data_IF_311455550113
#
_entry.id   IF_311455550113
#
_cell.length_a   1.000
_cell.length_b   1.000
_cell.length_c   1.000
_cell.angle_alpha   90.00
_cell.angle_beta   90.00
_cell.angle_gamma   90.00
#
_symmetry.space_group_name_H-M   'P 1'
#
loop_
_entity.id
_entity.type
_entity.pdbx_description
1 polymer ?
#
# COMPACT_ATOMS: atom_id res chain seq x y z
N UNK A 1 -0.28 12.38 5.24
CA UNK A 1 -0.58 11.88 6.81
C UNK A 1 0.06 10.24 6.15
N UNK A 2 1.05 9.82 6.43
CA UNK A 2 1.44 8.41 6.43
C UNK A 2 0.97 7.46 7.70
N UNK A 3 0.83 6.42 7.02
CA UNK A 3 -0.04 5.27 8.29
C UNK A 3 1.00 5.58 10.20
N UNK A 4 1.74 5.46 9.71
CA UNK A 4 2.91 6.38 11.09
C UNK A 4 2.72 7.13 11.74
N UNK A 5 1.74 8.26 11.55
CA UNK A 5 1.09 9.45 11.97
C UNK A 5 0.16 9.10 13.03
N UNK A 6 -1.14 8.60 11.93
CA UNK A 6 -2.46 8.43 12.02
C UNK A 6 -2.82 6.87 13.65
N UNK A 7 -1.47 6.26 12.89
CA UNK A 7 -1.19 5.16 14.63
C UNK A 7 -0.57 5.95 15.56
N UNK A 8 0.25 6.61 15.64
CA UNK A 8 0.41 7.79 17.14
C UNK A 8 -0.58 8.55 17.61
N UNK A 9 -1.45 9.07 16.78
CA UNK A 9 -2.42 9.84 17.17
C UNK A 9 -3.29 8.77 17.99
N UNK A 10 -3.66 7.82 17.48
CA UNK A 10 -4.48 6.63 18.12
C UNK A 10 -4.21 6.39 19.66
N UNK A 11 -2.88 6.18 19.60
CA UNK A 11 -2.16 5.68 20.56
C UNK A 11 -1.90 6.91 21.64
N UNK A 12 -2.13 8.34 20.88
CA UNK A 12 -2.03 9.07 22.29
C UNK A 12 -3.51 9.54 22.80
N UNK A 13 -4.22 8.83 21.81
CA UNK A 13 -5.88 9.09 22.36
C UNK A 13 -6.20 8.20 23.41
N UNK A 14 -5.65 6.53 23.10
CA UNK A 14 -5.97 5.57 23.83
C UNK A 14 -5.29 5.78 25.50
N UNK A 15 -3.94 6.71 25.17
CA UNK A 15 -3.35 7.17 26.75
C UNK A 15 -4.23 8.22 27.67
N UNK A 16 -4.91 8.99 26.87
CA UNK A 16 -5.47 10.00 27.77
C UNK A 16 -6.78 9.36 28.00
N UNK A 17 -7.87 8.35 27.33
CA UNK A 17 -8.69 7.92 28.01
C UNK A 17 -8.21 7.57 29.33
N UNK A 18 -7.24 6.28 29.39
CA UNK A 18 -6.82 5.24 30.44
C UNK A 18 -6.69 7.12 31.13
N UNK A 19 -5.46 7.87 31.49
CA UNK A 19 -5.30 8.78 31.88
C UNK A 19 -6.58 9.41 32.85
N UNK A 20 -7.86 9.71 31.91
CA UNK A 20 -9.38 9.73 32.45
C UNK A 20 -10.11 9.01 33.50
N UNK A 21 -9.73 7.98 33.17
CA UNK A 21 -10.34 7.03 33.57
C UNK A 21 -10.05 6.42 35.26
N UNK A 22 -8.58 6.53 35.38
CA UNK A 22 -7.51 7.21 36.60
C UNK A 22 -8.26 7.75 37.53
N UNK A 23 -8.31 9.36 37.34
CA UNK A 23 -9.05 10.40 37.61
C UNK A 23 -10.53 10.11 37.79
N UNK A 24 -11.58 9.27 37.41
CA UNK A 24 -12.69 8.99 38.01
C UNK A 24 -12.53 8.28 38.61
N UNK A 25 -11.62 6.94 39.02
CA UNK A 25 -11.94 6.42 39.79
C UNK A 25 -11.28 6.43 41.09
N UNK A 26 -10.38 7.66 41.14
CA UNK A 26 -9.56 8.21 42.36
C UNK A 26 -11.10 9.70 42.82
N UNK A 27 -11.59 10.23 41.96
CA UNK A 27 -12.69 10.89 42.45
C UNK A 27 -13.91 10.07 43.00
N UNK A 28 -14.25 9.14 42.21
CA UNK A 28 -15.01 8.20 43.30
C UNK A 28 -14.77 7.79 44.57
N UNK A 29 -13.78 7.09 45.42
CA UNK A 29 -12.80 6.99 46.32
C UNK A 29 -13.17 8.20 46.93
N UNK A 30 -12.78 9.31 46.44
CA UNK A 30 -12.85 10.31 47.57
C UNK A 30 -14.22 10.92 47.47
N UNK A 31 -15.39 10.68 46.90
CA UNK A 31 -16.54 10.84 47.02
C UNK A 31 -16.87 12.79 46.10
N UNK A 32 -15.94 13.10 44.95
CA UNK A 32 -15.71 14.23 44.34
C UNK A 32 -16.92 13.98 43.26
N UNK A 33 -17.88 14.48 43.48
CA UNK A 33 -19.19 14.09 42.38
C UNK A 33 -19.15 14.92 41.34
N UNK A 34 -18.97 16.67 41.33
CA UNK A 34 -18.00 17.96 40.48
C UNK A 34 -17.32 17.37 39.06
N UNK A 35 -16.34 16.60 39.93
CA UNK A 35 -15.22 16.10 38.83
C UNK A 35 -15.49 14.74 38.17
N UNK A 36 -16.50 13.91 38.98
CA UNK A 36 -16.94 13.07 38.11
C UNK A 36 -17.16 13.35 36.89
N UNK A 37 -18.87 14.29 36.78
CA UNK A 37 -19.31 14.74 35.93
C UNK A 37 -18.33 15.30 34.81
N UNK A 38 -17.76 16.16 35.14
CA UNK A 38 -16.59 16.90 34.19
C UNK A 38 -16.04 16.11 33.64
N UNK A 39 -15.68 14.88 34.28
CA UNK A 39 -14.58 13.76 33.59
C UNK A 39 -15.04 13.20 32.82
N UNK A 40 -16.57 13.05 32.86
CA UNK A 40 -17.34 11.88 32.11
C UNK A 40 -17.56 12.74 30.75
N UNK A 41 -17.54 14.04 30.73
CA UNK A 41 -17.81 14.80 29.65
C UNK A 41 -17.11 15.05 28.66
N UNK A 42 -15.79 15.38 29.46
CA UNK A 42 -14.33 15.29 28.31
C UNK A 42 -14.23 13.98 27.85
N UNK A 43 -14.59 12.75 28.74
CA UNK A 43 -14.41 11.18 28.00
C UNK A 43 -15.00 10.83 26.79
N UNK A 44 -16.73 11.23 26.82
CA UNK A 44 -17.15 11.49 26.06
C UNK A 44 -17.12 12.36 24.74
N UNK A 45 -16.55 12.98 25.15
CA UNK A 45 -15.83 13.93 23.90
C UNK A 45 -14.83 12.87 23.01
N UNK A 46 -13.90 12.52 23.55
CA UNK A 46 -12.35 11.92 22.76
C UNK A 46 -13.33 10.39 22.61
N UNK A 47 -14.37 10.41 23.35
CA UNK A 47 -14.35 8.85 22.44
C UNK A 47 -15.22 8.73 21.49
N UNK A 48 -16.01 10.07 20.73
CA UNK A 48 -16.47 10.39 19.82
C UNK A 48 -15.37 10.61 18.80
N UNK A 49 -14.54 11.56 18.95
CA UNK A 49 -13.45 11.73 18.39
C UNK A 49 -12.20 10.88 17.83
N UNK A 50 -12.41 9.58 19.00
CA UNK A 50 -11.60 8.38 18.69
C UNK A 50 -12.44 7.98 17.33
N UNK A 51 -13.58 7.62 17.81
CA UNK A 51 -14.20 6.75 16.50
C UNK A 51 -14.57 7.37 15.15
N UNK A 52 -14.48 8.49 15.27
CA UNK A 52 -14.55 9.75 13.90
C UNK A 52 -12.49 9.56 12.83
N UNK A 53 -11.84 9.02 14.15
CA UNK A 53 -10.30 9.09 13.55
C UNK A 53 -10.35 7.85 12.79
N UNK A 54 -10.71 6.73 13.72
CA UNK A 54 -10.47 4.83 13.35
C UNK A 54 -11.42 4.67 12.20
N UNK A 55 -12.79 5.72 11.81
CA UNK A 55 -13.23 5.38 10.39
C UNK A 55 -12.75 6.10 9.30
N UNK A 56 -11.79 6.96 9.31
CA UNK A 56 -11.16 7.15 8.61
C UNK A 56 -9.83 6.41 8.20
N UNK A 57 -9.30 6.02 9.17
CA UNK A 57 -8.31 4.92 8.80
C UNK A 57 -8.93 4.15 8.46
N UNK A 58 -9.61 3.29 8.64
CA UNK A 58 -10.27 2.08 8.51
C UNK A 58 -10.29 2.45 6.51
N UNK A 59 -11.18 3.61 6.71
CA UNK A 59 -11.50 3.86 5.31
C UNK A 59 -10.31 4.07 3.93
N UNK A 60 -9.20 4.52 5.03
CA UNK A 60 -8.02 4.96 4.03
C UNK A 60 -7.64 3.61 3.94
N UNK A 61 -6.85 2.93 4.27
CA UNK A 61 -6.72 1.07 4.90
C UNK A 61 -7.40 0.25 4.13
N UNK A 62 -8.54 0.59 3.29
CA UNK A 62 -9.75 0.03 2.46
C UNK A 62 -9.60 0.42 1.34
N UNK A 63 -9.13 1.54 0.98
CA UNK A 63 -8.89 2.01 0.09
C UNK A 63 -7.69 2.12 -0.82
N UNK A 64 -6.51 1.67 0.38
CA UNK A 64 -5.20 1.11 -0.17
C UNK A 64 -5.31 -0.44 -0.72
N UNK A 65 -5.70 -1.21 -0.09
CA UNK A 65 -5.90 -2.10 0.27
C UNK A 65 -6.77 -3.22 -1.31
N UNK A 66 -7.80 -2.21 -1.49
CA UNK A 66 -8.66 -2.15 -2.97
C UNK A 66 -7.80 -1.56 -4.27
N UNK A 67 -6.83 -0.90 -3.55
CA UNK A 67 -5.78 -0.82 -5.01
C UNK A 67 -5.91 -2.08 -5.89
N UNK A 68 -6.74 -1.87 -7.34
CA UNK A 68 -5.98 -3.08 -8.18
C UNK A 68 -5.19 -3.37 -8.39
N UNK A 69 -4.26 -4.66 -7.44
CA UNK A 69 -2.71 -4.72 -7.84
C UNK A 69 -2.84 -5.17 -9.03
N UNK A 70 -1.47 -4.51 -9.48
CA UNK A 70 -1.10 -4.85 -11.05
C UNK A 70 -0.35 -5.85 -11.17
N UNK A 71 -1.14 -6.80 -11.72
CA UNK A 71 -0.14 -8.06 -11.90
C UNK A 71 0.16 -8.71 -13.14
N UNK A 72 1.06 -9.45 -13.40
CA UNK A 72 1.80 -9.94 -14.57
C UNK A 72 1.51 -11.42 -14.48
N UNK A 73 1.45 -12.47 -15.73
CA UNK A 73 2.27 -13.12 -15.57
C UNK A 73 3.23 -14.24 -15.11
N UNK A 74 3.10 -14.97 -14.42
CA UNK A 74 4.54 -15.11 -14.09
C UNK A 74 5.32 -15.81 -15.26
N UNK A 75 5.43 -16.46 -16.31
CA UNK A 75 6.12 -16.43 -17.64
C UNK A 75 6.23 -15.53 -18.16
N UNK A 76 5.39 -14.73 -18.46
CA UNK A 76 5.97 -13.36 -19.16
C UNK A 76 6.58 -12.62 -18.10
N UNK A 77 6.82 -12.17 -16.94
CA UNK A 77 7.44 -11.90 -15.88
C UNK A 77 8.73 -12.22 -15.95
N UNK A 78 9.49 -13.70 -15.98
CA UNK A 78 10.49 -14.90 -16.71
C UNK A 78 11.23 -14.28 -17.94
N UNK A 79 10.15 -14.07 -19.11
CA UNK A 79 10.77 -13.33 -19.89
C UNK A 79 11.64 -12.31 -19.88
N UNK A 80 10.41 -11.37 -19.20
CA UNK A 80 11.09 -9.94 -19.32
C UNK A 80 12.65 -9.88 -18.28
N UNK A 81 12.49 -10.56 -17.05
CA UNK A 81 13.01 -10.19 -16.29
C UNK A 81 15.28 -11.12 -17.70
N UNK A 82 14.54 -12.30 -18.22
CA UNK A 82 15.48 -12.45 -19.25
C UNK A 82 16.51 -11.27 -20.29
N UNK A 83 15.46 -10.80 -20.86
CA UNK A 83 15.40 -9.55 -21.19
C UNK A 83 16.31 -8.72 -20.74
N UNK A 84 15.61 -8.29 -19.43
CA UNK A 84 16.44 -7.61 -18.65
C UNK A 84 17.67 -7.69 -18.49
N UNK A 85 18.18 -8.46 -18.48
CA UNK A 85 19.78 -8.60 -18.31
C UNK A 85 20.43 -9.00 -19.00
N UNK A 86 20.10 -9.39 -20.55
CA UNK A 86 20.57 -9.89 -21.43
C UNK A 86 20.50 -8.02 -22.07
N UNK A 87 19.53 -7.43 -21.75
CA UNK A 87 20.04 -5.75 -22.21
C UNK A 87 20.55 -4.80 -21.13
N UNK A 88 21.52 -4.77 -20.83
CA UNK A 88 22.26 -4.33 -19.64
C UNK A 88 22.93 -3.28 -19.68
N UNK A 89 23.27 -2.70 -21.12
CA UNK A 89 23.70 -1.51 -21.57
C UNK A 89 22.55 -0.45 -21.67
N UNK A 90 21.17 -0.84 -21.39
CA UNK A 90 20.17 -0.17 -21.55
C UNK A 90 19.40 -0.15 -19.89
N UNK A 91 19.64 -0.45 -18.92
CA UNK A 91 18.78 -0.98 -17.83
C UNK A 91 18.57 0.07 -17.14
N UNK A 92 19.51 1.51 -17.55
CA UNK A 92 18.98 2.90 -17.41
C UNK A 92 17.77 3.62 -17.67
N UNK A 93 17.22 3.09 -18.60
CA UNK A 93 16.70 3.77 -19.72
C UNK A 93 15.47 2.74 -20.38
N UNK A 94 14.29 2.76 -19.78
CA UNK A 94 12.96 1.42 -20.06
C UNK A 94 12.11 2.30 -21.02
N UNK A 95 12.38 3.20 -21.54
CA UNK A 95 12.02 3.61 -23.16
C UNK A 95 12.78 3.30 -24.18
N UNK A 96 14.23 3.05 -23.52
CA UNK A 96 14.83 2.55 -24.88
C UNK A 96 14.84 0.93 -24.83
N UNK A 97 14.82 0.07 -23.38
CA UNK A 97 14.66 -0.97 -23.55
C UNK A 97 13.46 -1.42 -24.24
N UNK A 98 12.14 -0.82 -24.20
CA UNK A 98 10.95 -1.30 -25.18
C UNK A 98 11.31 -1.02 -26.18
N UNK A 99 11.91 -0.61 -27.08
CA UNK A 99 12.39 0.49 -28.22
C UNK A 99 12.89 -0.39 -29.40
N UNK A 100 14.22 -1.50 -28.09
CA UNK A 100 15.12 -2.10 -28.78
C UNK A 100 14.84 -3.74 -27.98
N UNK A 101 14.36 -3.89 -27.55
CA UNK A 101 13.58 -5.26 -27.18
C UNK A 101 14.14 -6.74 -27.87
N UNK A 102 13.13 -6.19 -29.00
CA UNK A 102 13.20 -7.26 -30.46
C UNK A 102 14.16 -8.22 -30.52
N UNK A 103 15.10 -7.78 -30.78
CA UNK A 103 16.11 -8.74 -31.17
C UNK A 103 16.31 -10.05 -29.76
N UNK A 104 16.37 -9.22 -28.80
CA UNK A 104 16.71 -10.47 -27.03
C UNK A 104 15.41 -11.27 -27.05
N UNK A 105 14.14 -11.37 -27.56
CA UNK A 105 13.16 -12.23 -27.48
C UNK A 105 13.64 -13.64 -28.01
N UNK A 106 13.59 -14.59 -27.43
CA UNK A 106 13.48 -16.59 -27.63
C UNK A 106 12.21 -16.58 -28.62
N UNK A 107 12.54 -17.46 -29.45
CA UNK A 107 11.84 -17.32 -30.62
C UNK A 107 10.46 -18.16 -29.92
N UNK A 108 10.38 -19.13 -29.27
CA UNK A 108 9.30 -19.73 -28.80
C UNK A 108 8.63 -18.69 -27.65
N UNK A 109 8.92 -17.71 -27.17
CA UNK A 109 8.51 -16.78 -26.12
C UNK A 109 8.24 -15.77 -26.27
N UNK A 110 7.95 -15.21 -27.31
CA UNK A 110 8.14 -14.08 -28.87
C UNK A 110 6.60 -14.40 -29.01
N UNK A 111 6.22 -15.59 -29.39
CA UNK A 111 4.59 -15.96 -29.20
C UNK A 111 3.93 -15.84 -28.64
N UNK A 112 4.08 -16.34 -26.88
CA UNK A 112 3.58 -16.05 -26.06
C UNK A 112 3.73 -14.62 -25.48
N UNK A 113 4.68 -13.94 -25.55
CA UNK A 113 4.24 -12.45 -24.90
C UNK A 113 3.46 -11.23 -26.04
N UNK A 114 4.13 -11.53 -27.26
CA UNK A 114 2.83 -11.36 -28.24
C UNK A 114 1.49 -11.75 -28.03
N UNK A 115 1.11 -12.84 -28.00
CA UNK A 115 -0.47 -13.28 -27.78
C UNK A 115 -0.79 -12.44 -26.64
N UNK A 116 -0.07 -12.37 -25.34
CA UNK A 116 -0.20 -11.62 -24.06
C UNK A 116 0.16 -10.43 -24.26
N UNK A 117 0.78 -9.34 -25.31
CA UNK A 117 0.87 -7.92 -25.29
C UNK A 117 -0.60 -7.66 -26.21
N UNK A 118 -1.17 -8.50 -27.26
CA UNK A 118 -2.54 -8.18 -27.73
C UNK A 118 -3.74 -8.65 -27.37
N UNK A 119 -3.75 -8.92 -26.10
CA UNK A 119 -4.80 -9.71 -25.08
C UNK A 119 -5.68 -8.70 -24.56
N UNK A 120 -4.81 -7.89 -24.41
CA UNK A 120 -5.39 -6.66 -23.15
C UNK A 120 -4.84 -5.36 -23.89
N UNK A 121 -5.45 -4.46 -24.11
CA UNK A 121 -4.85 -2.89 -24.29
C UNK A 121 -4.12 -2.43 -23.09
N UNK A 122 -4.23 -2.76 -21.96
CA UNK A 122 -2.86 -2.43 -20.52
C UNK A 122 -2.00 -3.18 -20.64
N UNK A 123 -2.31 -4.13 -21.00
CA UNK A 123 -0.68 -5.32 -21.30
C UNK A 123 0.54 -4.55 -21.20
N UNK A 124 0.99 -3.66 -22.42
CA UNK A 124 1.93 -2.40 -22.60
C UNK A 124 1.65 -1.99 -21.83
N UNK A 125 0.93 -1.22 -21.03
CA UNK A 125 1.56 -0.34 -19.66
C UNK A 125 1.72 -1.71 -18.54
N UNK A 126 1.23 -2.33 -18.29
CA UNK A 126 1.83 -3.48 -17.33
C UNK A 126 3.25 -3.87 -17.87
N UNK A 127 3.49 -3.86 -18.89
CA UNK A 127 5.14 -4.41 -19.17
C UNK A 127 5.86 -3.29 -18.61
N UNK A 128 5.31 -2.05 -18.92
CA UNK A 128 6.31 -0.67 -19.57
C UNK A 128 6.51 -0.54 -17.48
N UNK A 129 5.36 -0.55 -16.46
CA UNK A 129 5.35 -0.68 -15.16
C UNK A 129 6.57 -1.91 -14.85
N UNK A 130 6.06 -2.94 -14.87
CA UNK A 130 7.07 -3.44 -14.13
C UNK A 130 8.84 -3.73 -14.80
N UNK A 131 9.02 -3.58 -15.96
CA UNK A 131 10.59 -2.89 -16.25
C UNK A 131 10.84 -1.95 -15.59
N UNK A 132 10.11 -0.51 -15.29
CA UNK A 132 10.32 0.38 -14.50
C UNK A 132 10.46 0.44 -13.42
N UNK A 133 10.11 -0.64 -12.36
CA UNK A 133 9.89 -1.41 -11.20
C UNK A 133 11.58 -2.03 -11.52
N UNK A 134 11.96 -3.09 -12.14
CA UNK A 134 12.99 -3.43 -12.02
C UNK A 134 14.21 -2.64 -12.10
N UNK A 135 13.92 -1.37 -12.73
CA UNK A 135 15.05 -0.08 -13.68
C UNK A 135 14.99 -0.10 -11.90
N UNK A 136 14.16 0.72 -11.39
CA UNK A 136 14.44 1.14 -10.18
C UNK A 136 14.51 0.70 -8.86
N UNK A 137 14.54 -0.68 -8.59
CA UNK A 137 14.65 -1.44 -7.65
C UNK A 137 13.68 -2.06 -6.60
N UNK A 138 12.46 -1.25 -6.90
CA UNK A 138 11.10 -1.54 -6.68
C UNK A 138 9.97 -2.39 -7.11
N UNK A 139 9.49 -2.71 -6.35
CA UNK A 139 7.94 -4.11 -7.04
C UNK A 139 6.99 -2.82 -7.07
N UNK A 140 6.17 -2.94 -8.39
CA UNK A 140 5.50 -2.26 -8.78
C UNK A 140 4.33 -2.46 -9.30
N UNK A 141 4.75 -4.07 -9.82
CA UNK A 141 3.19 -5.11 -10.34
C UNK A 141 3.61 -6.30 -9.86
N UNK A 142 3.01 -6.74 -8.85
CA UNK A 142 3.12 -8.34 -8.71
C UNK A 142 3.27 -9.34 -9.74
N UNK A 143 4.23 -10.32 -9.30
CA UNK A 143 3.78 -11.63 -10.20
C UNK A 143 2.87 -12.80 -9.92
N UNK A 144 2.67 -12.98 -10.94
CA UNK A 144 1.12 -14.30 -10.36
C UNK A 144 1.89 -15.40 -9.79
N UNK A 145 1.02 -16.18 -9.02
CA UNK A 145 1.31 -17.44 -8.70
C UNK A 145 1.43 -17.91 -9.60
N UNK A 146 1.77 -19.50 -9.92
CA UNK A 146 1.39 -20.69 -11.03
C UNK A 146 0.12 -21.13 -11.32
#
# INVERSE_FOLDING_TARGET
>A
MTETAINWELKHIDDKIKHLESIVDTATKTGSLGMIERTRQIREEILREFSIVQEQRDTAVAALNNKTKLSIPKKIAEELNQIYEDMNEHQTNVARMICSMEPYFDPESFLVIFLWLESDENNRNLMTTYLAGKVLGVELVEVECE
#
